data_IF_935842819250
#
_entry.id   IF_935842819250
#
_cell.length_a   1.000
_cell.length_b   1.000
_cell.length_c   1.000
_cell.angle_alpha   90.00
_cell.angle_beta   90.00
_cell.angle_gamma   90.00
#
_symmetry.space_group_name_H-M   'P 1'
#
loop_
_entity.id
_entity.type
_entity.pdbx_description
1 polymer ?
#
# COMPACT_ATOMS: atom_id res chain seq x y z
N UNK A 1 -13.95 -14.29 -16.99
CA UNK A 1 -14.20 -13.14 -15.38
C UNK A 1 -15.92 -12.74 -15.47
N UNK A 2 -16.31 -12.90 -14.23
CA UNK A 2 -17.89 -12.81 -14.04
C UNK A 2 -17.88 -11.95 -14.32
N UNK A 3 -19.23 -11.63 -14.60
CA UNK A 3 -19.96 -10.08 -15.05
C UNK A 3 -19.63 -8.58 -13.75
N UNK A 4 -19.66 -9.80 -12.54
CA UNK A 4 -19.23 -8.57 -11.19
C UNK A 4 -17.89 -7.81 -11.47
N UNK A 5 -17.03 -8.51 -11.71
CA UNK A 5 -15.42 -7.83 -11.66
C UNK A 5 -15.44 -6.94 -12.43
N UNK A 6 -16.24 -7.15 -13.65
CA UNK A 6 -16.07 -5.78 -14.77
C UNK A 6 -17.10 -4.87 -14.19
N UNK A 7 -17.84 -4.56 -13.18
CA UNK A 7 -18.73 -3.57 -12.74
C UNK A 7 -17.59 -3.12 -11.58
N UNK A 8 -17.05 -4.08 -10.51
CA UNK A 8 -16.52 -3.49 -9.86
C UNK A 8 -15.13 -2.32 -10.68
N UNK A 9 -14.58 -3.01 -11.06
CA UNK A 9 -13.62 -2.35 -12.29
C UNK A 9 -14.34 -1.20 -12.79
N UNK A 10 -14.77 -1.11 -13.38
CA UNK A 10 -16.00 -0.24 -13.90
C UNK A 10 -16.15 1.48 -12.79
N UNK A 11 -16.80 1.00 -11.63
CA UNK A 11 -17.07 1.44 -10.35
C UNK A 11 -15.91 2.16 -9.42
N UNK A 12 -14.52 1.45 -10.23
CA UNK A 12 -13.26 1.93 -9.30
C UNK A 12 -12.93 3.46 -10.42
N UNK A 13 -13.57 3.40 -11.22
CA UNK A 13 -12.90 4.55 -12.38
C UNK A 13 -14.31 5.69 -12.79
N UNK A 14 -15.31 5.38 -12.23
CA UNK A 14 -16.67 6.56 -12.15
C UNK A 14 -16.37 7.54 -10.93
N UNK A 15 -15.32 7.67 -10.58
CA UNK A 15 -14.59 8.61 -8.62
C UNK A 15 -13.91 9.60 -9.52
N UNK A 16 -14.17 10.44 -10.43
CA UNK A 16 -13.32 11.37 -11.22
C UNK A 16 -13.87 12.53 -12.55
N UNK A 17 -14.29 13.49 -11.75
CA UNK A 17 -15.20 14.35 -13.04
C UNK A 17 -14.32 14.82 -13.85
N UNK A 18 -14.01 14.00 -14.84
CA UNK A 18 -13.46 13.71 -16.55
C UNK A 18 -14.12 12.52 -17.14
N UNK A 19 -14.93 13.01 -18.23
CA UNK A 19 -16.22 12.06 -18.67
C UNK A 19 -15.72 11.48 -19.81
N UNK A 20 -14.01 11.04 -19.88
CA UNK A 20 -13.76 10.32 -21.05
C UNK A 20 -13.25 8.77 -20.30
N UNK A 21 -13.53 7.94 -20.55
CA UNK A 21 -13.39 6.18 -19.99
C UNK A 21 -11.59 6.37 -20.72
N UNK A 22 -10.77 5.91 -20.22
CA UNK A 22 -9.31 5.89 -20.45
C UNK A 22 -8.82 4.91 -21.06
N UNK A 23 -9.94 3.92 -21.01
CA UNK A 23 -10.16 2.38 -22.03
C UNK A 23 -10.83 2.43 -23.21
N UNK A 24 -11.56 3.73 -23.24
CA UNK A 24 -12.40 4.12 -24.47
C UNK A 24 -11.26 4.76 -25.64
N UNK A 25 -10.43 5.26 -25.43
CA UNK A 25 -9.32 4.99 -26.40
C UNK A 25 -8.63 4.44 -26.81
N UNK A 26 -8.53 4.66 -28.27
CA UNK A 26 -7.98 3.29 -29.30
C UNK A 26 -6.65 4.08 -29.58
N UNK A 27 -5.74 2.95 -28.93
CA UNK A 27 -4.58 3.03 -29.31
C UNK A 27 -3.48 3.71 -27.66
N UNK A 28 -3.72 3.92 -26.54
CA UNK A 28 -3.43 4.44 -25.40
C UNK A 28 -1.97 3.87 -24.84
N UNK A 29 -1.45 3.95 -24.66
CA UNK A 29 -0.25 3.50 -23.59
C UNK A 29 -0.28 3.83 -22.16
N UNK A 30 -0.64 2.86 -20.60
CA UNK A 30 -1.02 3.13 -19.96
C UNK A 30 -0.09 2.30 -19.26
N UNK A 31 0.23 2.70 -17.98
CA UNK A 31 1.44 2.33 -16.66
C UNK A 31 0.81 2.23 -15.57
N UNK A 32 0.68 0.62 -15.15
CA UNK A 32 -0.17 0.38 -13.62
C UNK A 32 1.26 0.45 -12.81
N UNK A 33 1.75 0.55 -12.22
CA UNK A 33 2.83 0.62 -10.73
C UNK A 33 3.66 -0.71 -11.85
N UNK A 34 4.47 -0.40 -13.18
CA UNK A 34 5.27 -0.63 -13.94
C UNK A 34 5.75 -1.55 -14.58
N UNK A 35 3.92 -1.79 -14.72
CA UNK A 35 4.05 -2.70 -16.20
C UNK A 35 2.89 -1.73 -17.21
N UNK A 36 3.59 -1.52 -18.55
CA UNK A 36 2.79 -0.96 -19.76
C UNK A 36 2.20 -1.86 -20.38
N UNK A 37 0.95 -1.59 -20.53
CA UNK A 37 -0.08 -1.90 -21.42
C UNK A 37 -0.51 -1.13 -22.84
N UNK A 38 -1.15 -1.42 -23.27
CA UNK A 38 -2.16 -0.93 -24.57
C UNK A 38 -3.17 -1.13 -24.88
N UNK A 39 -3.91 0.19 -24.74
CA UNK A 39 -5.75 -0.17 -25.44
C UNK A 39 -5.88 -0.34 -26.95
N UNK A 40 -6.64 -0.94 -27.29
CA UNK A 40 -7.63 -1.89 -26.69
C UNK A 40 -7.28 -3.29 -26.33
N UNK A 41 -6.19 -3.71 -27.24
CA UNK A 41 -5.74 -4.65 -26.83
C UNK A 41 -5.29 -5.45 -25.22
N UNK A 42 -5.10 -4.37 -24.30
CA UNK A 42 -4.60 -4.98 -22.91
C UNK A 42 -6.02 -4.90 -22.09
N UNK A 43 -7.30 -4.15 -23.04
CA UNK A 43 -8.47 -4.16 -21.83
C UNK A 43 -8.35 -4.82 -21.10
N UNK A 44 -8.70 -6.60 -21.33
CA UNK A 44 -8.99 -7.13 -19.68
C UNK A 44 -7.95 -7.71 -19.08
N UNK A 45 -6.57 -7.59 -19.67
CA UNK A 45 -5.04 -7.52 -18.73
C UNK A 45 -5.13 -6.35 -17.59
N UNK A 46 -5.53 -5.14 -18.27
CA UNK A 46 -5.49 -3.33 -17.41
C UNK A 46 -6.48 -3.92 -16.16
N UNK A 47 -8.12 -3.99 -16.72
CA UNK A 47 -8.60 -4.79 -15.49
C UNK A 47 -8.35 -5.88 -14.50
N UNK A 48 -8.01 -6.98 -15.40
CA UNK A 48 -7.51 -7.61 -14.39
C UNK A 48 -6.41 -7.67 -12.80
N UNK A 49 -5.46 -6.21 -13.71
CA UNK A 49 -4.29 -5.78 -12.97
C UNK A 49 -4.90 -4.92 -11.92
N UNK A 50 -6.15 -3.98 -12.15
CA UNK A 50 -6.40 -3.31 -11.29
C UNK A 50 -7.38 -4.03 -10.12
N UNK A 51 -8.31 -5.38 -10.68
CA UNK A 51 -9.09 -5.81 -9.15
C UNK A 51 -8.17 -6.96 -8.57
N UNK A 52 -7.10 -6.89 -9.29
CA UNK A 52 -6.37 -7.89 -8.16
C UNK A 52 -4.96 -7.35 -7.31
N UNK A 53 -5.24 -5.54 -6.76
CA UNK A 53 -4.73 -4.73 -6.33
C UNK A 53 -5.98 -4.95 -4.74
N UNK A 54 -5.10 -5.34 -3.69
CA UNK A 54 -5.91 -4.71 -2.28
C UNK A 54 -6.57 -3.39 -2.32
N UNK A 55 -8.05 -3.49 -2.07
CA UNK A 55 -8.52 -2.08 -2.07
C UNK A 55 -8.95 -2.27 -0.76
N UNK A 56 -8.66 -0.76 -0.10
CA UNK A 56 -9.49 -0.52 1.56
C UNK A 56 -9.87 0.88 1.57
N UNK A 57 -11.54 0.55 2.19
CA UNK A 57 -12.10 1.58 1.44
C UNK A 57 -12.97 1.84 3.18
N UNK A 58 -13.57 3.32 3.25
CA UNK A 58 -13.91 3.62 4.44
C UNK A 58 -14.97 2.06 5.14
N UNK A 59 -15.13 1.95 6.37
CA UNK A 59 -15.49 0.79 7.07
C UNK A 59 -17.06 1.39 8.23
N UNK A 60 -17.69 0.86 8.55
CA UNK A 60 -18.21 1.32 9.52
C UNK A 60 -18.74 -0.16 10.21
N UNK A 61 -19.19 -0.11 11.55
CA UNK A 61 -19.49 -1.16 12.59
C UNK A 61 -18.20 -2.21 12.86
N UNK A 62 -16.94 -1.22 12.75
CA UNK A 62 -15.89 -2.19 13.51
C UNK A 62 -16.10 -1.44 15.24
N UNK A 63 -15.03 -1.96 16.07
CA UNK A 63 -15.08 -1.54 17.04
C UNK A 63 -14.69 -0.51 17.54
N UNK A 64 -15.14 0.24 18.38
CA UNK A 64 -14.75 1.43 18.39
C UNK A 64 -13.18 1.97 19.17
N UNK A 65 -12.96 3.01 18.01
CA UNK A 65 -11.30 3.44 18.15
C UNK A 65 -11.14 4.05 19.75
N UNK A 66 -9.90 3.81 20.93
CA UNK A 66 -9.69 4.63 21.31
C UNK A 66 -10.75 4.51 22.91
N UNK A 67 -11.57 3.93 23.17
CA UNK A 67 -12.62 3.53 24.05
C UNK A 67 -13.89 3.47 23.47
N UNK A 68 -14.93 3.33 24.31
CA UNK A 68 -16.67 2.80 24.28
C UNK A 68 -16.92 3.79 23.17
N UNK A 69 -16.90 5.29 24.17
CA UNK A 69 -16.96 6.64 23.36
C UNK A 69 -16.35 7.40 21.48
N UNK A 70 -15.49 5.72 21.29
CA UNK A 70 -14.72 6.18 20.19
C UNK A 70 -15.09 5.70 18.69
N UNK A 71 -14.94 6.46 17.22
CA UNK A 71 -15.92 6.12 15.84
C UNK A 71 -15.53 4.58 15.74
N UNK A 72 -16.57 4.04 15.23
CA UNK A 72 -17.18 3.43 14.91
C UNK A 72 -16.98 2.95 13.14
N UNK A 73 -16.90 4.34 12.63
CA UNK A 73 -16.52 4.62 11.10
C UNK A 73 -15.34 5.06 11.13
N UNK A 74 -14.56 5.12 9.55
CA UNK A 74 -13.74 6.63 9.41
C UNK A 74 -14.11 7.09 7.80
N UNK A 75 -15.70 6.71 7.89
CA UNK A 75 -15.58 7.80 6.89
C UNK A 75 -15.84 9.42 7.35
N UNK A 76 -15.41 9.88 5.93
CA UNK A 76 -15.01 11.24 6.06
C UNK A 76 -13.86 11.63 7.00
N UNK A 77 -12.18 10.98 7.45
CA UNK A 77 -11.22 11.32 8.02
C UNK A 77 -10.29 10.41 7.60
N UNK A 78 -10.80 9.09 6.99
CA UNK A 78 -9.51 7.87 6.97
C UNK A 78 -9.05 7.60 5.67
N UNK A 79 -9.41 8.67 4.76
CA UNK A 79 -8.76 8.43 3.04
C UNK A 79 -7.82 8.52 3.09
N UNK A 80 -6.46 8.62 3.70
CA UNK A 80 -5.56 8.92 3.62
C UNK A 80 -5.18 7.93 4.14
N UNK A 81 -5.17 7.46 5.45
CA UNK A 81 -5.19 5.90 6.16
C UNK A 81 -5.17 4.88 4.90
N UNK A 82 -6.37 4.71 4.62
CA UNK A 82 -6.68 3.87 3.56
C UNK A 82 -5.71 3.52 2.91
N UNK A 83 -5.36 4.83 2.06
CA UNK A 83 -4.36 5.43 0.87
C UNK A 83 -3.14 4.29 1.38
N UNK A 84 -2.48 5.23 2.87
CA UNK A 84 -1.82 4.24 3.19
C UNK A 84 -1.77 2.92 3.55
N UNK A 85 -2.58 2.24 3.55
CA UNK A 85 -3.08 0.41 3.47
C UNK A 85 -2.69 0.09 2.36
N UNK A 86 -3.10 0.48 1.25
CA UNK A 86 -3.28 0.02 -0.11
C UNK A 86 -1.85 0.08 -0.51
N UNK A 87 -1.07 1.03 -0.39
CA UNK A 87 0.12 1.17 -0.77
C UNK A 87 1.29 0.02 0.03
N UNK A 88 0.89 0.38 1.05
CA UNK A 88 1.68 -0.80 1.78
C UNK A 88 1.68 -2.09 1.69
N UNK A 89 0.04 -2.81 1.44
CA UNK A 89 -0.56 -3.94 1.16
C UNK A 89 0.07 -4.44 -0.18
N UNK A 90 0.59 -3.38 -1.27
CA UNK A 90 0.97 -3.96 -2.49
C UNK A 90 2.27 -4.14 -2.21
N UNK A 91 3.19 -3.40 -1.31
CA UNK A 91 4.80 -3.75 -1.12
C UNK A 91 4.59 -5.04 -0.28
N UNK A 92 3.67 -5.74 0.42
CA UNK A 92 3.60 -7.12 1.18
C UNK A 92 3.24 -8.33 -0.57
N UNK A 93 2.19 -7.46 -1.09
CA UNK A 93 2.52 -7.98 -2.03
C UNK A 93 3.27 -8.87 -2.89
N UNK A 94 4.08 -7.48 -3.28
CA UNK A 94 5.09 -7.80 -4.02
C UNK A 94 6.48 -8.87 -3.31
N UNK A 95 6.66 -8.48 -2.28
CA UNK A 95 7.65 -9.41 -1.11
C UNK A 95 7.24 -10.84 -1.19
N UNK A 96 5.71 -11.09 -0.79
CA UNK A 96 5.33 -12.46 -0.14
C UNK A 96 4.32 -12.79 -1.10
N UNK A 97 3.67 -12.81 -1.98
CA UNK A 97 3.44 -13.47 -2.44
C UNK A 97 4.16 -14.30 -4.01
N UNK A 98 4.24 -15.54 -3.75
CA UNK A 98 5.15 -16.18 -5.05
C UNK A 98 5.21 -15.47 -6.52
N UNK A 99 3.79 -15.06 -7.40
CA UNK A 99 4.13 -14.28 -8.26
C UNK A 99 4.30 -12.47 -8.14
N UNK A 100 4.02 -12.21 -7.16
CA UNK A 100 4.86 -10.65 -6.56
C UNK A 100 4.37 -9.58 -7.51
N UNK A 101 4.69 -9.15 -8.02
CA UNK A 101 4.31 -7.85 -8.83
C UNK A 101 2.78 -8.47 -10.07
N UNK A 102 3.15 -10.05 -10.25
CA UNK A 102 2.46 -10.36 -11.14
C UNK A 102 1.49 -10.94 -10.82
N UNK A 103 1.20 -11.45 -9.37
CA UNK A 103 0.24 -11.90 -9.18
C UNK A 103 -1.25 -11.26 -9.40
N UNK A 104 -2.22 -12.11 -9.97
CA UNK A 104 -4.01 -11.66 -10.44
C UNK A 104 -4.49 -12.74 -9.36
N UNK A 105 -5.80 -11.92 -9.02
CA UNK A 105 -6.56 -12.61 -7.51
C UNK A 105 -7.76 -12.89 -8.41
N UNK A 106 -7.74 -14.18 -7.67
CA UNK A 106 -8.57 -15.08 -8.19
C UNK A 106 -9.93 -15.57 -7.26
N UNK A 107 -11.72 -15.38 -7.47
CA UNK A 107 -12.78 -15.84 -6.41
C UNK A 107 -11.94 -16.79 -5.60
N UNK A 108 -11.66 -17.69 -6.00
CA UNK A 108 -11.19 -19.47 -5.56
C UNK A 108 -9.74 -19.36 -4.22
N UNK A 109 -9.06 -17.89 -4.22
CA UNK A 109 -7.38 -17.93 -3.74
C UNK A 109 -7.51 -18.71 -2.50
N UNK A 110 -6.48 -19.78 -2.93
CA UNK A 110 -6.67 -20.70 -1.73
C UNK A 110 -4.57 -20.39 -1.21
N UNK A 111 -4.22 -19.80 -1.53
CA UNK A 111 -2.91 -19.16 -0.77
C UNK A 111 -2.87 -18.63 -0.02
N UNK A 112 -2.41 -19.21 1.24
CA UNK A 112 -2.52 -18.63 2.43
C UNK A 112 -1.72 -17.41 3.16
N UNK A 113 -0.71 -17.45 2.41
CA UNK A 113 0.02 -15.87 2.36
C UNK A 113 -1.03 -14.70 1.94
N UNK A 114 -1.87 -14.50 0.73
CA UNK A 114 -2.67 -14.05 0.47
C UNK A 114 -3.92 -13.65 1.69
N UNK A 115 -4.18 -14.62 2.23
CA UNK A 115 -5.00 -14.26 3.53
C UNK A 115 -4.08 -14.09 4.79
N UNK A 116 -3.26 -13.94 4.58
CA UNK A 116 -2.09 -13.90 5.55
C UNK A 116 -1.82 -12.33 5.73
N UNK A 117 -1.80 -11.79 4.22
CA UNK A 117 -1.49 -10.41 3.76
C UNK A 117 -2.93 -9.63 4.62
N UNK A 118 -3.83 -9.33 3.59
CA UNK A 118 -4.86 -9.58 4.52
C UNK A 118 -5.28 -9.18 5.28
N UNK A 119 -5.08 -10.22 6.29
CA UNK A 119 -5.57 -9.86 7.59
C UNK A 119 -4.78 -9.18 8.44
N UNK A 120 -3.77 -8.65 8.18
CA UNK A 120 -2.85 -7.60 8.77
C UNK A 120 -3.59 -6.09 8.62
N UNK A 121 -4.14 -5.99 7.66
CA UNK A 121 -5.10 -4.81 7.45
C UNK A 121 -6.31 -4.60 7.59
N UNK A 122 -7.07 -5.87 7.98
CA UNK A 122 -8.66 -5.92 8.16
C UNK A 122 -8.70 -4.68 9.36
N UNK A 123 -9.60 -4.18 9.71
CA UNK A 123 -10.57 -3.32 10.87
C UNK A 123 -10.84 -4.14 12.27
N UNK A 124 -9.51 -4.77 12.52
CA UNK A 124 -9.63 -5.01 14.22
C UNK A 124 -8.49 -4.62 14.93
N UNK A 125 -8.54 -5.06 16.01
CA UNK A 125 -7.17 -3.99 16.89
C UNK A 125 -5.83 -5.14 16.97
N UNK A 126 -6.02 -5.91 16.99
CA UNK A 126 -5.31 -7.24 16.43
C UNK A 126 -4.47 -7.19 15.21
N UNK A 127 -4.87 -6.77 14.21
CA UNK A 127 -4.10 -6.52 12.97
C UNK A 127 -3.61 -5.66 12.87
N UNK A 128 -1.76 -5.91 12.25
CA UNK A 128 -1.32 -4.76 12.42
C UNK A 128 -1.16 -3.32 12.43
N UNK A 129 -1.45 -3.79 10.72
CA UNK A 129 -1.90 -2.06 10.16
C UNK A 129 -3.40 -1.65 9.80
N UNK A 130 -4.21 -2.07 10.95
CA UNK A 130 -6.12 -1.59 10.83
C UNK A 130 -5.74 -0.62 10.72
N UNK A 131 -6.98 0.18 10.81
CA UNK A 131 -7.21 1.62 11.17
C UNK A 131 -7.45 1.84 12.38
N UNK A 132 -7.51 0.77 13.82
CA UNK A 132 -7.47 1.15 15.13
C UNK A 132 -5.44 1.17 15.23
N UNK A 133 -5.04 0.61 14.66
CA UNK A 133 -3.32 0.42 14.99
C UNK A 133 -2.82 2.12 14.37
N UNK A 134 -3.39 2.36 12.80
CA UNK A 134 -2.78 3.82 12.39
C UNK A 134 -3.04 4.76 13.70
N UNK A 135 -4.55 4.69 13.39
CA UNK A 135 -4.71 5.95 14.25
C UNK A 135 -4.21 6.05 15.70
N UNK A 136 -4.14 4.74 16.31
CA UNK A 136 -3.48 5.00 17.66
C UNK A 136 -1.61 4.74 17.50
N UNK A 137 -1.41 4.99 16.80
CA UNK A 137 0.28 5.02 16.45
C UNK A 137 0.14 6.93 15.59
N UNK A 138 -0.96 7.31 15.06
CA UNK A 138 -0.88 8.68 14.93
C UNK A 138 -0.90 9.75 16.04
N UNK A 139 -1.06 9.46 17.06
CA UNK A 139 -1.01 10.30 18.61
C UNK A 139 0.56 10.42 18.74
N UNK A 140 1.60 9.81 18.56
CA UNK A 140 2.62 9.72 18.59
C UNK A 140 3.80 10.71 17.34
N UNK A 141 2.34 11.19 16.14
CA UNK A 141 2.72 11.97 15.39
C UNK A 141 2.00 13.64 15.45
N UNK A 142 1.37 13.87 17.03
CA UNK A 142 0.36 14.96 17.46
C UNK A 142 -0.73 14.56 16.29
N UNK A 143 -1.58 13.50 15.98
CA UNK A 143 -2.89 13.35 15.66
C UNK A 143 -4.04 13.04 16.47
N UNK A 144 -4.62 13.63 16.57
CA UNK A 144 -6.02 12.51 17.28
C UNK A 144 -6.88 12.20 16.46
N UNK A 145 -7.61 11.33 17.38
CA UNK A 145 -8.57 10.09 16.72
C UNK A 145 -9.38 10.77 15.72
N UNK A 146 -10.00 10.76 14.70
CA UNK A 146 -10.63 11.56 13.59
C UNK A 146 -9.80 12.55 13.11
N UNK A 147 -8.67 12.82 13.10
CA UNK A 147 -7.89 14.19 12.31
C UNK A 147 -7.41 13.21 11.23
N UNK A 148 -7.24 14.41 9.80
CA UNK A 148 -6.87 13.82 8.65
C UNK A 148 -5.13 13.84 8.46
N UNK A 149 -4.44 12.74 7.83
CA UNK A 149 -3.40 12.71 7.79
C UNK A 149 -2.61 13.54 6.89
N UNK A 150 -1.82 13.98 6.59
CA UNK A 150 -0.95 14.18 5.56
C UNK A 150 0.24 13.04 4.81
N UNK A 151 0.00 12.74 3.73
CA UNK A 151 1.27 11.87 3.27
C UNK A 151 2.17 11.28 4.09
N UNK A 152 3.09 12.24 4.63
CA UNK A 152 4.10 12.23 5.55
C UNK A 152 3.69 12.13 7.05
N UNK A 153 3.17 12.29 7.05
CA UNK A 153 2.40 11.78 8.57
C UNK A 153 1.76 10.31 8.61
N UNK A 154 1.37 9.65 7.28
CA UNK A 154 1.14 8.48 7.40
C UNK A 154 2.23 7.78 7.16
N UNK A 155 3.21 8.12 6.11
CA UNK A 155 4.38 7.22 6.20
C UNK A 155 5.48 7.05 7.35
N UNK A 156 5.00 7.98 8.31
CA UNK A 156 6.00 8.04 9.72
C UNK A 156 4.86 6.85 10.43
N UNK A 157 3.90 7.05 10.30
CA UNK A 157 3.17 6.04 11.45
C UNK A 157 3.48 4.32 10.85
N UNK A 158 2.98 4.30 9.37
CA UNK A 158 3.35 2.84 8.99
C UNK A 158 4.69 2.72 8.89
N UNK A 159 5.92 3.75 9.34
CA UNK A 159 7.07 3.21 9.18
C UNK A 159 7.19 2.30 10.95
N UNK A 160 6.66 3.28 11.38
CA UNK A 160 6.85 2.81 13.04
C UNK A 160 5.76 1.39 13.62
N UNK A 161 4.92 1.36 12.35
CA UNK A 161 4.06 -0.01 12.95
C UNK A 161 4.96 -1.25 12.47
N UNK A 162 5.40 -1.19 11.50
CA UNK A 162 6.59 -2.19 10.65
C UNK A 162 7.76 -2.47 11.11
N UNK A 163 7.99 -1.30 11.91
CA UNK A 163 9.43 -1.38 13.01
C UNK A 163 9.05 -2.80 14.06
N UNK A 164 7.92 -2.43 14.35
CA UNK A 164 7.39 -3.66 15.53
C UNK A 164 6.69 -4.54 15.34
N UNK A 165 6.71 -4.97 13.92
CA UNK A 165 6.02 -5.99 13.14
C UNK A 165 7.29 -7.05 13.04
N UNK A 166 7.13 -8.25 13.71
CA UNK A 166 8.25 -9.50 13.97
C UNK A 166 8.02 -10.40 12.81
N UNK A 167 6.62 -10.43 12.62
CA UNK A 167 6.35 -12.53 11.55
C UNK A 167 6.73 -12.09 10.46
N UNK A 168 6.56 -10.87 9.59
CA UNK A 168 6.63 -10.51 7.87
C UNK A 168 6.96 -9.01 8.29
N UNK A 169 8.46 -8.78 8.62
CA UNK A 169 8.87 -7.54 9.06
C UNK A 169 9.34 -7.28 7.32
N UNK A 170 8.71 -5.95 7.77
CA UNK A 170 9.38 -5.01 6.38
C UNK A 170 10.07 -3.70 6.61
N UNK A 171 11.22 -3.46 6.21
CA UNK A 171 11.99 -2.19 6.34
C UNK A 171 10.96 -1.36 5.47
N UNK A 172 10.61 0.14 6.03
CA UNK A 172 9.90 0.99 5.83
C UNK A 172 11.20 2.57 5.93
N UNK A 173 11.35 3.41 4.78
CA UNK A 173 12.20 4.36 5.06
C UNK A 173 11.50 5.37 4.65
N UNK A 174 11.54 6.55 5.04
CA UNK A 174 10.58 7.93 4.79
C UNK A 174 11.84 8.67 4.66
N UNK A 175 12.28 8.99 3.48
CA UNK A 175 13.32 10.20 2.50
C UNK A 175 12.77 11.31 3.25
N UNK A 176 13.19 12.37 3.95
CA UNK A 176 13.03 13.56 4.43
C UNK A 176 13.87 14.22 3.15
N UNK A 177 13.65 15.93 3.03
CA UNK A 177 14.23 16.86 2.37
C UNK A 177 14.55 16.14 0.91
N UNK A 178 13.84 15.37 0.61
CA UNK A 178 13.94 15.28 -0.79
C UNK A 178 15.34 14.27 -1.00
N UNK A 179 15.59 14.45 -0.17
CA UNK A 179 16.97 13.18 -0.40
C UNK A 179 17.22 11.47 0.04
N UNK A 180 17.21 10.81 -0.57
CA UNK A 180 17.60 9.63 -0.36
C UNK A 180 18.90 8.80 0.09
N UNK A 181 19.12 9.13 1.09
CA UNK A 181 20.53 8.60 1.35
C UNK A 181 20.88 7.02 1.25
N UNK A 182 21.89 6.93 0.54
CA UNK A 182 21.95 5.37 -0.18
C UNK A 182 22.64 4.57 1.27
N UNK A 183 23.44 4.95 1.93
CA UNK A 183 24.26 4.37 3.12
C UNK A 183 23.21 4.13 3.95
N UNK A 184 22.43 5.08 4.46
CA UNK A 184 21.08 4.62 5.31
C UNK A 184 20.34 3.33 5.18
N UNK A 185 19.92 3.71 3.49
CA UNK A 185 19.24 2.13 3.02
C UNK A 185 19.76 1.06 2.97
N UNK A 186 21.40 1.07 2.53
CA UNK A 186 22.04 -0.05 3.28
C UNK A 186 22.31 -0.93 4.74
N UNK A 187 22.30 0.11 5.39
CA UNK A 187 22.43 -0.10 6.45
C UNK A 187 21.08 -0.98 7.36
N UNK A 188 19.97 -0.27 6.90
CA UNK A 188 18.45 -0.50 7.64
C UNK A 188 18.14 -2.18 6.71
N UNK A 189 18.98 -2.31 5.53
CA UNK A 189 18.41 -3.91 5.05
C UNK A 189 19.68 -4.82 5.19
N UNK A 190 21.02 -4.49 5.06
CA UNK A 190 21.35 -5.69 5.16
C UNK A 190 21.40 -6.63 6.75
N UNK A 191 21.66 -8.09 6.67
CA UNK A 191 21.67 -8.56 7.26
C UNK A 191 22.84 -9.34 7.64
N UNK A 192 23.30 -8.74 9.16
CA UNK A 192 24.62 -8.93 9.64
C UNK A 192 25.11 -10.18 9.71
N UNK A 193 25.90 -10.88 8.86
CA UNK A 193 26.41 -12.23 8.68
C UNK A 193 26.45 -13.66 9.95
N UNK A 194 26.76 -12.41 10.99
CA UNK A 194 27.49 -12.77 12.15
C UNK A 194 25.93 -13.68 13.31
N UNK A 195 24.86 -13.72 12.48
CA UNK A 195 23.75 -14.34 13.50
C UNK A 195 23.60 -15.70 13.16
N UNK A 196 24.06 -15.83 11.35
CA UNK A 196 23.30 -16.90 10.90
C UNK A 196 23.82 -18.40 11.34
N UNK A 197 24.48 -17.95 12.70
CA UNK A 197 24.76 -19.97 12.68
C UNK A 197 23.62 -20.76 13.66
N UNK A 198 22.47 -20.07 14.35
CA UNK A 198 21.58 -20.29 15.32
C UNK A 198 20.07 -20.95 14.83
N UNK A 199 19.76 -20.15 13.70
CA UNK A 199 18.67 -20.87 13.32
C UNK A 199 18.24 -21.61 11.75
N UNK A 200 17.70 -22.53 11.18
CA UNK A 200 17.47 -23.41 10.84
C UNK A 200 17.10 -22.79 9.40
N UNK A 201 18.02 -23.39 8.58
CA UNK A 201 17.54 -23.00 7.05
C UNK A 201 16.07 -22.73 6.97
N UNK A 202 15.54 -21.93 6.25
CA UNK A 202 14.48 -20.92 5.52
C UNK A 202 15.74 -20.71 3.95
N UNK A 203 14.76 -21.24 2.92
CA UNK A 203 15.60 -21.28 1.49
C UNK A 203 15.50 -20.09 0.99
N UNK A 204 15.28 -18.69 1.57
CA UNK A 204 14.75 -17.89 0.35
C UNK A 204 15.49 -16.51 0.90
N UNK A 205 16.80 -16.22 1.91
CA UNK A 205 17.32 -15.11 1.88
C UNK A 205 18.70 -15.10 0.87
N UNK A 206 18.54 -15.17 0.03
CA UNK A 206 19.96 -15.53 -0.69
C UNK A 206 20.99 -14.24 -0.94
N UNK A 207 20.37 -13.25 -0.47
CA UNK A 207 21.12 -11.77 -0.94
C UNK A 207 21.44 -10.93 0.91
N UNK A 208 21.06 -11.82 1.58
CA UNK A 208 21.13 -11.13 3.13
C UNK A 208 20.82 -9.15 3.30
N UNK A 209 19.35 -9.18 2.17
CA UNK A 209 18.66 -7.67 2.15
C UNK A 209 17.05 -8.19 2.54
N UNK A 210 16.96 -7.42 3.74
CA UNK A 210 15.59 -7.15 4.09
C UNK A 210 14.30 -6.32 3.15
N UNK A 211 13.17 -7.14 2.76
CA UNK A 211 12.33 -6.31 1.93
C UNK A 211 12.15 -4.37 1.92
N UNK A 212 12.18 -3.73 1.08
CA UNK A 212 12.13 -2.82 1.62
C UNK A 212 11.30 -1.92 1.05
N UNK A 213 10.42 -0.87 1.51
CA UNK A 213 9.34 0.09 1.26
C UNK A 213 10.16 1.48 1.47
N UNK A 214 10.25 1.82 0.22
CA UNK A 214 10.78 3.64 0.26
C UNK A 214 9.64 4.56 0.18
N UNK A 215 9.10 5.66 0.67
CA UNK A 215 8.40 6.36 0.93
C UNK A 215 9.35 7.90 0.45
N UNK A 216 8.94 8.93 -0.16
CA UNK A 216 8.88 9.95 -0.65
C UNK A 216 8.23 11.23 -0.46
N UNK A 217 7.91 11.58 0.61
CA UNK A 217 6.89 12.57 0.79
C UNK A 217 7.55 13.52 -0.43
N UNK A 218 7.19 14.62 -1.30
CA UNK A 218 7.39 15.51 -1.91
C UNK A 218 6.20 17.00 -2.05
N UNK A 219 6.43 17.94 -1.98
CA UNK A 219 5.80 19.38 -2.64
C UNK A 219 6.00 19.98 -3.60
N UNK A 220 5.28 18.97 -4.76
CA UNK A 220 5.45 19.53 -5.91
C UNK A 220 5.10 21.14 -6.58
N UNK A 221 4.64 21.71 -5.43
CA UNK A 221 3.47 23.38 -5.72
C UNK A 221 3.16 24.13 -4.79
N UNK A 222 2.82 25.28 -4.87
CA UNK A 222 2.16 25.94 -3.84
C UNK A 222 0.43 25.26 -3.88
N UNK A 223 0.01 25.48 -4.46
CA UNK A 223 -1.51 25.32 -4.98
C UNK A 223 -1.66 23.96 -5.96
N UNK A 224 -1.02 23.94 -6.93
CA UNK A 224 -0.80 22.97 -8.21
C UNK A 224 0.30 22.45 -8.19
N UNK A 225 0.44 20.98 -8.56
CA UNK A 225 1.52 20.74 -9.24
C UNK A 225 2.22 21.50 -10.19
N UNK A 226 3.50 21.61 -10.06
CA UNK A 226 4.65 22.72 -11.32
C UNK A 226 4.09 21.60 -12.55
N UNK A 227 4.20 22.28 -13.72
CA UNK A 227 4.61 21.46 -15.25
C UNK A 227 5.82 20.61 -15.18
N UNK A 228 6.85 21.34 -14.82
CA UNK A 228 8.14 20.90 -14.54
C UNK A 228 8.35 19.24 -13.93
N UNK A 229 7.92 18.80 -13.23
CA UNK A 229 7.88 17.62 -12.36
C UNK A 229 6.61 16.32 -13.03
N UNK A 230 5.83 16.92 -14.30
CA UNK A 230 5.07 15.80 -14.65
C UNK A 230 5.77 14.73 -15.42
N UNK A 231 7.00 15.40 -16.31
CA UNK A 231 7.45 13.95 -16.91
C UNK A 231 7.69 13.46 -15.94
N UNK A 232 8.81 13.87 -15.10
CA UNK A 232 9.32 12.82 -13.95
C UNK A 232 8.01 12.02 -12.64
N UNK A 233 6.99 12.29 -12.75
CA UNK A 233 5.76 12.01 -11.85
C UNK A 233 5.15 10.74 -12.75
N UNK A 234 5.58 10.63 -13.99
CA UNK A 234 5.49 9.30 -15.29
C UNK A 234 6.15 8.38 -14.60
#
# INVERSE_FOLDING_TARGET
MNSAALSLAASMFEGGGSDSDPLADTDAELYILGIKYRTPNDTYAILDDVVSRFWFTYRTGFAPIGGSSGPTKDTGWGCMMRCGQMMLAEGYLRFFLPAGRYFRWRPNITDPMYWDILNMFIDKRHSSYSIQQIVQMGHSEGKDIGQWFGPNTIAQVLRRIASNEFEKQVNVHVAMDNTLVLDEIRKLCQINSKVRKTTKKTNDTQNGWKPLVVIIPLRLGLSDVNVEYIDQLK
#
